data_IF_785943231142
#
_entry.id   IF_785943231142
#
_cell.length_a   1.000
_cell.length_b   1.000
_cell.length_c   1.000
_cell.angle_alpha   90.00
_cell.angle_beta   90.00
_cell.angle_gamma   90.00
#
_symmetry.space_group_name_H-M   'P 1'
#
loop_
_entity.id
_entity.type
_entity.pdbx_description
1 polymer ?
#
# COMPACT_ATOMS: atom_id res chain seq x y z
N UNK A 1 22.15 22.34 5.53
CA UNK A 1 21.81 21.33 6.16
C UNK A 1 20.16 21.08 5.62
N UNK A 2 19.99 20.66 4.48
CA UNK A 2 18.90 20.46 3.65
C UNK A 2 17.81 19.35 4.62
N UNK A 3 17.02 20.28 5.51
CA UNK A 3 15.77 19.52 6.53
C UNK A 3 15.31 18.70 5.54
N UNK A 4 15.15 16.80 6.00
CA UNK A 4 14.26 16.39 5.38
C UNK A 4 12.85 16.39 5.23
N UNK A 5 12.26 16.75 3.73
CA UNK A 5 10.59 16.66 4.48
C UNK A 5 9.62 15.56 4.88
N UNK A 6 9.43 16.82 6.06
CA UNK A 6 8.62 15.96 6.79
C UNK A 6 7.23 14.82 6.17
N UNK A 7 6.85 14.88 5.07
CA UNK A 7 5.79 14.15 4.24
C UNK A 7 6.30 13.49 3.38
N UNK A 8 6.58 12.43 3.09
CA UNK A 8 6.98 11.42 1.93
C UNK A 8 5.81 10.79 0.92
N UNK A 9 5.94 11.01 -0.19
CA UNK A 9 5.50 10.72 -1.34
C UNK A 9 5.84 8.94 -1.85
N UNK A 10 5.07 7.86 -1.57
CA UNK A 10 6.24 6.42 -1.45
C UNK A 10 4.90 5.57 -2.48
N UNK A 11 5.14 4.56 -2.42
CA UNK A 11 4.56 3.36 -3.24
C UNK A 11 4.30 2.52 -2.21
N UNK A 12 3.53 1.55 -2.05
CA UNK A 12 3.15 0.45 -1.13
C UNK A 12 2.96 -0.63 -2.05
N UNK A 13 3.48 -1.71 -1.84
CA UNK A 13 3.09 -3.33 -2.02
C UNK A 13 2.44 -3.64 -0.72
N UNK A 14 0.86 -3.92 -1.15
CA UNK A 14 0.20 -4.48 -0.41
C UNK A 14 0.42 -6.22 -0.40
N UNK A 15 0.46 -6.88 0.96
CA UNK A 15 0.30 -8.29 1.05
C UNK A 15 -0.53 -9.11 0.45
N UNK A 16 -0.56 -9.56 -0.44
CA UNK A 16 -1.52 -10.34 -1.36
C UNK A 16 -1.75 -11.58 -0.34
N UNK A 17 -0.78 -12.11 0.03
CA UNK A 17 -1.01 -13.23 0.62
C UNK A 17 -2.09 -13.52 2.03
N UNK A 18 -1.64 -11.94 2.39
CA UNK A 18 -2.91 -11.62 3.84
C UNK A 18 -3.91 -11.15 3.42
N UNK A 19 -4.18 -10.51 2.45
CA UNK A 19 -5.44 -10.19 1.38
C UNK A 19 -6.39 -11.45 1.13
N UNK A 20 -5.69 -12.42 0.50
CA UNK A 20 -6.30 -13.85 0.14
C UNK A 20 -6.58 -14.59 1.51
N UNK A 21 -5.86 -14.97 2.74
CA UNK A 21 -6.24 -14.99 4.05
C UNK A 21 -7.21 -14.07 4.84
N UNK A 22 -7.71 -12.90 4.70
CA UNK A 22 -8.89 -12.37 5.21
C UNK A 22 -9.66 -12.82 4.55
N UNK A 23 -9.81 -13.11 2.93
CA UNK A 23 -10.95 -13.29 1.99
C UNK A 23 -11.53 -14.76 2.84
N UNK A 24 -10.15 -15.56 3.06
CA UNK A 24 -10.17 -17.04 3.24
C UNK A 24 -11.01 -16.82 5.06
N UNK A 25 -10.87 -16.12 5.18
CA UNK A 25 -11.34 -16.86 6.83
C UNK A 25 -12.22 -15.64 7.41
N UNK A 26 -13.07 -15.03 6.36
CA UNK A 26 -14.53 -15.16 6.28
C UNK A 26 -15.71 -15.78 5.17
N UNK A 27 -14.52 -16.60 4.34
CA UNK A 27 -15.51 -17.57 4.04
C UNK A 27 -15.80 -17.34 2.08
N UNK A 28 -14.95 -16.00 2.06
CA UNK A 28 -15.00 -15.15 0.53
C UNK A 28 -14.36 -15.87 -0.46
N UNK A 29 -14.03 -15.75 -1.88
CA UNK A 29 -13.54 -15.64 -2.65
C UNK A 29 -12.34 -13.85 -2.61
N UNK A 30 -11.19 -14.04 -2.95
CA UNK A 30 -11.01 -12.88 -3.33
C UNK A 30 -10.85 -12.09 -4.15
N UNK A 31 -11.32 -10.54 -3.71
CA UNK A 31 -11.87 -9.95 -4.92
C UNK A 31 -10.43 -8.46 -4.78
N UNK A 32 -9.94 -8.75 -6.07
CA UNK A 32 -8.92 -8.17 -6.62
C UNK A 32 -9.08 -6.96 -7.53
N UNK A 33 -9.78 -5.41 -7.30
CA UNK A 33 -10.15 -4.70 -8.06
C UNK A 33 -8.96 -4.21 -9.10
N UNK A 34 -9.19 -4.24 -10.19
CA UNK A 34 -8.41 -3.32 -11.24
C UNK A 34 -8.61 -1.98 -10.91
N UNK A 35 -10.03 -1.64 -10.98
CA UNK A 35 -10.43 -0.67 -10.68
C UNK A 35 -9.83 0.39 -9.46
N UNK A 36 -9.12 1.31 -9.18
CA UNK A 36 -8.39 2.20 -8.74
C UNK A 36 -9.58 2.81 -7.58
N UNK A 37 -9.48 2.16 -6.55
CA UNK A 37 -9.99 2.60 -5.02
C UNK A 37 -9.41 4.21 -4.60
N UNK A 38 -10.02 5.17 -4.88
CA UNK A 38 -9.80 6.39 -4.11
C UNK A 38 -9.80 6.45 -2.64
N UNK A 39 -10.45 5.99 -1.69
CA UNK A 39 -10.63 6.11 -0.31
C UNK A 39 -9.47 6.15 -0.01
N UNK A 40 -9.23 7.07 0.94
CA UNK A 40 -8.34 7.30 2.09
C UNK A 40 -8.35 6.61 2.96
N UNK A 41 -7.25 6.13 3.53
CA UNK A 41 -7.32 5.34 4.40
C UNK A 41 -5.77 5.20 5.50
N UNK A 42 -5.47 4.88 6.40
CA UNK A 42 -4.92 5.40 7.50
C UNK A 42 -3.37 4.05 6.95
N UNK A 43 -2.03 4.52 7.08
CA UNK A 43 -1.00 3.78 7.37
C UNK A 43 -0.43 4.09 8.65
N UNK A 44 -0.06 3.05 9.29
CA UNK A 44 0.59 2.19 10.84
C UNK A 44 1.83 1.91 10.37
N UNK A 45 2.91 2.13 11.63
CA UNK A 45 3.86 1.96 11.87
C UNK A 45 3.76 1.31 13.34
N UNK A 46 4.21 0.21 13.95
CA UNK A 46 3.87 -0.53 15.39
C UNK A 46 2.96 0.50 15.71
N UNK A 47 1.97 -0.06 15.65
CA UNK A 47 0.25 0.25 16.30
C UNK A 47 0.46 2.23 16.15
N UNK A 48 1.32 2.98 15.47
CA UNK A 48 0.99 4.22 15.42
C UNK A 48 0.71 4.57 13.84
N UNK A 49 -0.52 5.29 13.99
CA UNK A 49 -0.14 6.12 12.73
C UNK A 49 0.66 7.28 11.74
N UNK A 50 1.46 6.92 11.22
CA UNK A 50 2.35 7.59 10.16
C UNK A 50 1.72 7.97 8.97
N UNK A 51 0.81 7.93 8.47
CA UNK A 51 0.56 8.53 7.03
C UNK A 51 -1.01 7.85 6.85
N UNK A 52 -1.14 7.79 5.43
CA UNK A 52 -2.18 7.28 4.40
C UNK A 52 -1.90 6.44 3.45
N UNK A 53 -2.76 6.08 2.78
CA UNK A 53 -3.08 5.76 1.19
C UNK A 53 -4.23 6.62 1.12
N UNK A 54 -3.64 7.52 -0.49
CA UNK A 54 -4.28 8.55 -1.62
C UNK A 54 -5.23 7.37 -2.25
N UNK A 55 -4.49 6.17 -2.65
CA UNK A 55 -5.04 5.40 -4.24
C UNK A 55 -4.94 4.10 -4.21
N UNK A 56 -5.53 3.23 -4.28
CA UNK A 56 -4.77 1.58 -3.99
C UNK A 56 -5.37 0.95 -5.36
N UNK A 57 -4.68 -0.29 -6.36
CA UNK A 57 -5.67 -1.25 -7.16
C UNK A 57 -4.51 -2.17 -7.30
N UNK A 58 -5.01 -3.57 -7.63
CA UNK A 58 -4.38 -4.45 -8.09
C UNK A 58 -4.36 -4.18 -9.91
N UNK A 59 -2.51 -3.95 -10.08
CA UNK A 59 -2.16 -3.41 -10.89
C UNK A 59 -2.01 -5.57 -11.69
N UNK A 60 -2.30 -5.93 -13.04
CA UNK A 60 -2.84 -6.88 -13.45
C UNK A 60 -1.36 -7.21 -14.08
N UNK A 61 -0.20 -6.37 -14.32
CA UNK A 61 0.87 -6.18 -15.30
C UNK A 61 2.01 -6.30 -14.19
N UNK A 62 2.28 -6.33 -12.80
CA UNK A 62 2.97 -6.47 -11.79
C UNK A 62 2.40 -7.40 -10.90
N UNK A 63 1.45 -8.30 -11.46
CA UNK A 63 0.37 -9.58 -10.36
C UNK A 63 0.22 -8.77 -9.11
N UNK A 64 0.23 -7.37 -8.27
CA UNK A 64 0.55 -6.61 -6.96
C UNK A 64 -0.35 -6.07 -6.48
N UNK A 65 -0.73 -5.99 -5.20
CA UNK A 65 -1.46 -4.91 -4.95
C UNK A 65 -0.96 -4.09 -4.68
N UNK A 66 -0.94 -2.60 -5.31
CA UNK A 66 -0.31 -1.40 -4.85
C UNK A 66 -0.85 -0.56 -4.28
N UNK A 67 -0.57 0.23 -3.55
CA UNK A 67 -0.89 1.55 -3.44
C UNK A 67 -0.05 3.10 -3.65
N UNK A 68 -0.44 4.24 -3.29
CA UNK A 68 0.34 5.48 -3.42
C UNK A 68 -0.21 5.95 -1.74
N UNK A 69 0.66 6.42 -1.23
CA UNK A 69 1.02 6.77 -0.07
C UNK A 69 1.47 7.92 0.56
N UNK A 70 0.80 8.95 1.01
CA UNK A 70 1.62 9.90 1.87
C UNK A 70 2.16 9.24 3.27
N UNK A 71 3.66 9.65 3.50
CA UNK A 71 4.27 9.42 4.74
C UNK A 71 4.98 9.96 5.47
N UNK A 72 4.99 9.81 6.82
CA UNK A 72 6.06 10.57 7.43
C UNK A 72 7.49 10.17 6.90
N UNK A 73 8.50 11.23 6.72
CA UNK A 73 9.71 10.90 6.05
C UNK A 73 10.39 10.15 7.03
N UNK A 74 10.38 9.64 7.97
CA UNK A 74 11.09 8.18 8.54
C UNK A 74 10.33 7.27 8.60
N UNK A 75 9.52 6.70 7.96
CA UNK A 75 8.44 5.71 7.75
C UNK A 75 8.57 5.78 6.16
N UNK A 76 8.86 6.03 5.25
CA UNK A 76 9.17 6.53 3.89
C UNK A 76 10.05 5.76 3.18
N UNK A 77 11.25 5.11 4.06
CA UNK A 77 12.19 4.55 3.18
C UNK A 77 11.98 3.12 2.13
N UNK A 78 12.77 3.05 1.32
CA UNK A 78 12.26 1.76 0.92
C UNK A 78 12.56 0.13 1.66
N UNK A 79 11.65 -0.74 1.38
CA UNK A 79 11.76 -1.86 2.60
C UNK A 79 11.08 -1.61 3.86
N UNK A 80 10.77 -0.25 3.88
CA UNK A 80 10.70 -0.07 5.43
C UNK A 80 8.80 -1.25 5.40
N UNK A 81 9.12 -1.95 6.55
CA UNK A 81 7.49 -2.53 6.89
C UNK A 81 6.85 -1.55 7.52
N UNK A 82 5.32 -1.77 7.11
CA UNK A 82 4.50 -1.04 7.01
C UNK A 82 2.76 -1.67 7.67
N UNK A 83 1.65 -1.21 8.37
CA UNK A 83 0.27 -1.67 8.15
C UNK A 83 -0.79 -0.57 7.37
N UNK A 84 -1.43 -0.89 6.60
CA UNK A 84 -2.61 -0.86 6.01
C UNK A 84 -3.95 -0.99 6.38
N UNK A 85 -4.83 -0.11 6.33
CA UNK A 85 -6.61 -0.48 6.52
C UNK A 85 -6.79 -1.01 5.34
N UNK A 86 -7.65 -2.03 5.96
CA UNK A 86 -8.19 -3.13 5.05
C UNK A 86 -9.66 -3.37 5.24
N UNK A 87 -10.55 -3.44 4.45
CA UNK A 87 -12.53 -3.25 5.04
C UNK A 87 -12.65 -4.58 4.06
N UNK A 88 -13.50 -5.68 4.90
CA UNK A 88 -13.92 -6.93 4.08
C UNK A 88 -14.82 -6.74 5.01
N UNK A 89 -15.95 -7.12 4.34
CA UNK A 89 -17.85 -7.06 5.10
C UNK A 89 -17.99 -6.60 6.14
N UNK A 90 -17.76 -5.39 6.17
CA UNK A 90 -17.56 -4.03 6.83
C UNK A 90 -16.77 -3.96 8.20
N UNK A 91 -15.73 -4.74 8.14
CA UNK A 91 -14.55 -5.02 9.53
C UNK A 91 -13.32 -4.81 8.80
N UNK A 92 -12.91 -3.48 9.79
CA UNK A 92 -11.59 -3.27 9.60
C UNK A 92 -10.56 -4.13 9.75
N UNK A 93 -9.54 -4.52 8.94
CA UNK A 93 -8.28 -5.10 9.13
C UNK A 93 -7.05 -4.41 9.35
N UNK A 94 -5.94 -4.71 9.31
CA UNK A 94 -4.61 -4.17 8.95
C UNK A 94 -4.11 -5.35 8.34
N UNK A 95 -3.37 -4.94 7.15
CA UNK A 95 -2.79 -5.75 6.43
C UNK A 95 -1.23 -5.08 6.48
N UNK A 96 -0.02 -6.33 6.29
CA UNK A 96 1.19 -5.74 5.70
C UNK A 96 1.27 -4.70 5.06
N UNK A 97 2.10 -4.03 4.80
CA UNK A 97 2.54 -3.33 3.31
C UNK A 97 3.91 -3.03 3.24
N UNK A 98 4.67 -3.23 2.17
CA UNK A 98 6.24 -2.71 2.06
C UNK A 98 6.04 -1.56 1.16
N UNK A 99 7.02 -0.25 1.60
CA UNK A 99 7.32 0.64 1.27
C UNK A 99 8.41 0.26 -0.27
N UNK A 100 7.87 0.83 -1.34
CA UNK A 100 8.49 0.19 -2.54
C UNK A 100 9.05 1.75 -3.30
N UNK A 101 9.89 1.56 -4.03
CA UNK A 101 10.27 2.90 -5.15
C UNK A 101 8.99 3.07 -6.00
N UNK A 102 9.33 4.02 -6.45
CA UNK A 102 8.42 4.40 -7.34
C UNK A 102 9.36 4.85 -8.42
N UNK A 103 8.99 4.60 -10.12
CA UNK A 103 7.57 4.59 -10.69
C UNK A 103 7.36 2.39 -10.13
N UNK A 104 6.34 2.16 -9.79
CA UNK A 104 6.09 0.73 -9.35
C UNK A 104 6.67 0.05 -10.83
N UNK A 105 6.76 0.51 -11.93
CA UNK A 105 7.37 0.01 -13.18
C UNK A 105 8.07 0.44 -13.79
N UNK A 106 9.14 0.51 -14.33
CA UNK A 106 10.10 1.17 -15.04
C UNK A 106 11.28 0.21 -16.09
N UNK A 107 10.48 0.09 -17.39
CA UNK A 107 11.06 -0.85 -18.09
C UNK A 107 11.67 0.03 -19.25
N UNK A 108 12.95 -0.44 -19.56
CA UNK A 108 14.11 0.52 -20.30
C UNK A 108 13.06 1.48 -21.79
N UNK A 109 12.11 1.19 -22.10
CA UNK A 109 11.49 1.80 -23.08
C UNK A 109 10.85 3.12 -22.75
N UNK A 110 10.80 2.99 -21.51
CA UNK A 110 10.13 4.29 -20.82
C UNK A 110 10.85 5.29 -20.19
N UNK A 111 12.27 4.47 -20.48
CA UNK A 111 12.86 6.00 -19.82
C UNK A 111 13.08 6.99 -20.77
N UNK A 112 12.57 7.80 -20.86
CA UNK A 112 13.20 8.63 -22.23
C UNK A 112 12.80 10.38 -22.08
#
# INVERSE_FOLDING_TARGET
KQMSPRWKLVGLELSLPDIEKLYSSVGLPPVLPIEACRTSRPVHRRGRQVGYITSSTFSPILKSAIALATVEGSAGEPGTGLEVEFTIEHVHHRIPATVVERPFFDPPRKRS
#
